data_IF_931046925469
#
_entry.id   IF_931046925469
#
_cell.length_a   1.000
_cell.length_b   1.000
_cell.length_c   1.000
_cell.angle_alpha   90.00
_cell.angle_beta   90.00
_cell.angle_gamma   90.00
#
_symmetry.space_group_name_H-M   'P 1'
#
loop_
_entity.id
_entity.type
_entity.pdbx_description
1 polymer ?
#
# COMPACT_ATOMS: atom_id res chain seq x y z
N UNK A 1 -4.56 -2.06 -43.40
CA UNK A 1 -5.21 -1.56 -42.02
C UNK A 1 -4.66 -0.43 -41.83
N UNK A 2 -6.26 0.21 -41.26
CA UNK A 2 -5.42 2.02 -41.48
C UNK A 2 -5.90 2.28 -40.23
N UNK A 3 -4.81 3.00 -40.21
CA UNK A 3 -4.52 3.72 -38.47
C UNK A 3 -5.72 4.29 -38.19
N UNK A 4 -6.92 4.41 -39.19
CA UNK A 4 -7.97 5.49 -37.97
C UNK A 4 -9.31 4.68 -37.29
N UNK A 5 -8.55 2.92 -37.40
CA UNK A 5 -9.49 1.96 -36.37
C UNK A 5 -9.59 2.22 -34.95
N UNK A 6 -7.89 1.79 -34.58
CA UNK A 6 -7.20 2.23 -33.25
C UNK A 6 -7.53 3.67 -32.38
N UNK A 7 -7.93 4.64 -33.07
CA UNK A 7 -8.50 6.14 -32.33
C UNK A 7 -9.66 6.11 -32.10
N UNK A 8 -10.79 5.14 -32.85
CA UNK A 8 -12.10 4.91 -31.91
C UNK A 8 -12.46 4.26 -30.75
N UNK A 9 -11.49 3.68 -30.48
CA UNK A 9 -11.37 2.67 -29.48
C UNK A 9 -11.39 2.89 -28.30
N UNK A 10 -10.50 4.07 -28.12
CA UNK A 10 -10.01 4.65 -26.98
C UNK A 10 -11.12 6.03 -25.60
N UNK A 11 -12.51 6.23 -26.64
CA UNK A 11 -13.10 7.40 -26.09
C UNK A 11 -12.82 9.00 -25.91
N UNK A 12 -11.50 8.99 -26.98
CA UNK A 12 -11.53 10.34 -27.55
C UNK A 12 -11.51 10.85 -28.32
N UNK A 13 -12.40 11.76 -27.86
CA UNK A 13 -13.29 13.36 -28.84
C UNK A 13 -11.41 14.00 -29.12
N UNK A 14 -12.28 13.68 -30.65
CA UNK A 14 -11.07 14.60 -31.30
C UNK A 14 -11.45 16.22 -31.42
N UNK A 15 -12.40 16.63 -31.17
CA UNK A 15 -12.88 17.92 -30.95
C UNK A 15 -12.91 18.72 -29.48
N UNK A 16 -12.10 18.14 -28.69
CA UNK A 16 -11.38 18.61 -27.21
C UNK A 16 -10.50 19.65 -27.85
N UNK A 17 -10.34 20.92 -27.72
CA UNK A 17 -9.57 21.73 -27.63
C UNK A 17 -8.02 20.98 -27.11
N UNK A 18 -6.96 20.95 -27.90
CA UNK A 18 -5.90 20.49 -27.23
C UNK A 18 -5.79 21.73 -26.44
N UNK A 19 -5.85 22.12 -25.43
CA UNK A 19 -5.46 22.98 -24.73
C UNK A 19 -3.67 22.73 -24.22
N UNK A 20 -3.23 22.91 -24.91
CA UNK A 20 -1.41 23.02 -24.80
C UNK A 20 -1.13 22.48 -23.52
N UNK A 21 -0.68 21.00 -23.29
CA UNK A 21 -0.16 20.98 -22.06
C UNK A 21 1.42 21.20 -22.26
N UNK A 22 1.67 22.66 -21.71
CA UNK A 22 3.02 23.37 -21.82
C UNK A 22 3.89 22.60 -21.20
N UNK A 23 4.83 22.73 -22.17
CA UNK A 23 6.03 21.76 -21.72
C UNK A 23 6.83 21.52 -21.03
N UNK A 24 6.37 22.26 -19.71
CA UNK A 24 6.69 21.78 -18.43
C UNK A 24 5.46 20.93 -17.89
N UNK A 25 4.57 20.60 -18.13
CA UNK A 25 3.02 20.14 -18.25
C UNK A 25 3.24 18.89 -18.80
N UNK A 26 4.01 18.74 -20.03
CA UNK A 26 4.43 17.37 -20.79
C UNK A 26 5.32 16.70 -19.65
N UNK A 27 6.33 17.63 -19.04
CA UNK A 27 7.92 17.31 -18.14
C UNK A 27 7.31 16.78 -16.89
N UNK A 28 6.16 17.34 -16.21
CA UNK A 28 5.64 16.79 -15.28
C UNK A 28 5.03 15.43 -15.07
N UNK A 29 4.36 15.08 -15.81
CA UNK A 29 3.30 14.07 -16.58
C UNK A 29 4.36 12.98 -16.77
N UNK A 30 5.88 13.42 -17.40
CA UNK A 30 6.62 12.54 -17.91
C UNK A 30 7.47 12.14 -16.60
N UNK A 31 8.13 12.93 -16.04
CA UNK A 31 8.51 12.73 -14.36
C UNK A 31 7.79 11.57 -13.55
N UNK A 32 6.40 12.22 -13.26
CA UNK A 32 5.28 11.42 -12.74
C UNK A 32 5.18 10.02 -12.97
N UNK A 33 5.55 9.63 -14.42
CA UNK A 33 5.94 8.21 -15.10
C UNK A 33 6.85 7.58 -14.83
N UNK A 34 7.99 8.20 -15.24
CA UNK A 34 9.63 7.99 -14.68
C UNK A 34 9.84 7.57 -13.36
N UNK A 35 8.98 8.12 -12.11
CA UNK A 35 9.00 8.53 -10.73
C UNK A 35 7.70 7.95 -9.92
N UNK A 36 7.24 6.55 -10.40
CA UNK A 36 6.05 6.65 -9.22
C UNK A 36 6.24 7.10 -7.95
N UNK A 37 5.02 7.77 -7.59
CA UNK A 37 5.34 8.08 -6.35
C UNK A 37 5.94 7.22 -5.45
N UNK A 38 7.32 7.28 -4.89
CA UNK A 38 8.39 6.47 -4.20
C UNK A 38 7.10 5.74 -2.86
N UNK A 39 7.22 4.58 -2.85
CA UNK A 39 6.44 3.79 -1.37
C UNK A 39 5.61 4.75 -0.45
N UNK A 40 4.47 4.45 -0.36
CA UNK A 40 3.64 5.35 0.91
C UNK A 40 4.94 5.17 2.11
N UNK A 41 5.35 6.26 2.49
CA UNK A 41 6.34 5.97 3.88
C UNK A 41 5.74 4.77 4.66
N UNK A 42 6.60 3.98 5.35
CA UNK A 42 6.10 3.17 6.01
C UNK A 42 5.31 3.10 7.09
N UNK A 43 4.40 2.64 7.24
CA UNK A 43 3.22 3.52 8.21
C UNK A 43 3.48 2.33 9.48
N UNK A 44 3.03 3.24 10.55
CA UNK A 44 3.40 2.59 11.99
C UNK A 44 2.32 2.80 12.55
N UNK A 45 1.83 1.59 13.17
CA UNK A 45 0.76 1.98 14.52
C UNK A 45 0.86 1.46 15.79
N UNK A 46 0.71 2.74 17.00
CA UNK A 46 1.03 2.20 18.09
C UNK A 46 -0.02 0.64 18.33
N UNK A 47 0.22 0.37 19.47
CA UNK A 47 -0.25 -1.67 19.74
C UNK A 47 -1.63 -1.21 19.62
N UNK A 48 -2.73 -0.60 20.50
CA UNK A 48 -3.80 -0.13 20.59
C UNK A 48 -4.59 -0.56 18.94
N UNK A 49 -3.99 0.40 18.04
CA UNK A 49 -4.58 0.45 16.87
C UNK A 49 -3.86 -0.63 15.85
N UNK A 50 -3.28 -0.95 16.14
CA UNK A 50 -2.37 -1.94 15.09
C UNK A 50 -3.42 -3.53 15.79
N UNK A 51 -3.73 -3.90 16.73
CA UNK A 51 -4.73 -4.85 17.59
C UNK A 51 -5.91 -5.18 17.28
N UNK A 52 -6.44 -3.07 16.75
CA UNK A 52 -7.96 -3.35 16.28
C UNK A 52 -7.71 -3.96 14.89
N UNK A 53 -6.47 -3.63 13.57
CA UNK A 53 -6.23 -3.64 12.73
C UNK A 53 -6.31 -4.95 12.09
N UNK A 54 -5.77 -5.96 13.12
CA UNK A 54 -6.07 -7.21 12.89
C UNK A 54 -7.10 -7.85 13.94
N UNK A 55 -8.36 -6.99 14.30
CA UNK A 55 -9.43 -7.63 15.19
C UNK A 55 -8.74 -8.47 16.21
N UNK A 56 -7.64 -8.23 16.95
CA UNK A 56 -6.88 -9.29 17.81
C UNK A 56 -6.62 -8.06 19.38
N UNK A 57 -6.89 -8.90 20.42
CA UNK A 57 -6.35 -8.18 21.26
C UNK A 57 -5.25 -7.69 21.94
N UNK A 58 -4.85 -6.29 22.27
CA UNK A 58 -3.13 -6.11 22.44
C UNK A 58 -2.43 -7.30 22.61
N UNK A 59 -2.23 -8.02 24.25
CA UNK A 59 -1.94 -9.01 24.44
C UNK A 59 -1.36 -10.50 23.68
N UNK A 60 -2.44 -10.50 22.86
CA UNK A 60 -2.65 -11.50 21.68
C UNK A 60 -1.96 -10.60 20.63
N UNK A 61 -1.71 -9.48 20.45
CA UNK A 61 -0.77 -9.19 19.33
C UNK A 61 0.71 -9.45 19.59
N UNK A 62 1.00 -8.61 20.85
CA UNK A 62 2.25 -8.62 21.58
C UNK A 62 2.91 -10.50 21.62
N UNK A 63 1.54 -11.16 21.81
CA UNK A 63 2.31 -12.72 22.10
C UNK A 63 2.70 -13.04 20.50
N UNK A 64 1.61 -12.28 19.18
CA UNK A 64 2.24 -12.57 17.86
C UNK A 64 3.55 -12.33 17.29
N UNK A 65 3.46 -10.92 17.91
CA UNK A 65 4.69 -10.39 17.68
C UNK A 65 6.06 -10.86 18.31
N UNK A 66 5.95 -11.78 19.25
CA UNK A 66 7.03 -12.53 20.12
C UNK A 66 7.04 -13.93 19.31
N UNK A 67 5.88 -14.68 18.57
CA UNK A 67 5.73 -15.51 18.32
C UNK A 67 6.43 -15.68 16.70
N UNK A 68 6.35 -14.74 15.63
CA UNK A 68 6.29 -14.46 14.39
C UNK A 68 7.89 -13.83 13.93
N UNK A 69 8.01 -13.56 12.92
CA UNK A 69 9.59 -13.17 12.29
C UNK A 69 8.57 -12.21 11.13
N UNK A 70 7.32 -12.31 11.17
CA UNK A 70 6.71 -11.84 9.99
C UNK A 70 6.13 -10.25 10.85
N UNK A 71 5.87 -10.03 11.81
CA UNK A 71 5.69 -8.74 12.76
C UNK A 71 7.03 -8.09 13.48
N UNK A 72 6.90 -6.82 11.81
CA UNK A 72 8.25 -6.02 13.14
C UNK A 72 7.04 -4.92 13.94
N UNK A 73 7.74 -4.73 14.71
CA UNK A 73 7.75 -4.43 15.61
C UNK A 73 8.94 -2.95 16.22
N UNK A 74 8.37 -2.41 16.51
CA UNK A 74 9.36 -1.14 17.05
C UNK A 74 9.06 -0.86 18.74
N UNK A 75 9.80 -1.44 19.51
CA UNK A 75 9.21 -1.00 21.01
C UNK A 75 9.43 0.30 21.52
N UNK A 76 8.87 0.93 22.15
CA UNK A 76 8.60 1.97 22.55
C UNK A 76 9.92 2.24 23.76
N UNK A 77 9.79 3.31 23.66
CA UNK A 77 10.47 3.86 25.14
C UNK A 77 9.79 4.50 26.34
N UNK A 78 10.00 4.25 27.11
CA UNK A 78 9.88 4.69 28.54
C UNK A 78 8.01 4.43 28.70
N UNK A 79 7.89 5.61 28.64
CA UNK A 79 6.08 5.16 28.24
C UNK A 79 5.37 5.23 27.01
N UNK A 80 6.36 5.64 26.06
CA UNK A 80 5.78 5.51 25.01
C UNK A 80 4.93 3.91 24.33
N UNK A 81 4.04 4.02 23.44
CA UNK A 81 3.77 2.54 23.34
C UNK A 81 4.62 1.64 22.68
N UNK A 82 4.45 0.41 21.74
CA UNK A 82 4.95 -0.31 20.81
C UNK A 82 4.46 -0.10 19.99
N UNK A 83 5.21 0.12 18.33
CA UNK A 83 4.56 0.64 17.11
C UNK A 83 4.84 -0.79 16.05
N UNK A 84 4.25 -1.07 15.66
CA UNK A 84 3.81 -2.23 14.46
C UNK A 84 3.83 -1.48 12.89
N UNK A 85 4.71 -2.31 12.06
CA UNK A 85 4.43 -2.03 10.66
C UNK A 85 2.95 -2.39 10.04
N UNK A 86 2.23 -1.55 9.38
CA UNK A 86 0.98 -1.70 8.77
C UNK A 86 1.39 -3.14 7.83
N UNK A 87 2.21 -2.88 6.87
CA UNK A 87 2.77 -4.04 5.81
C UNK A 87 3.17 -5.01 6.66
N UNK A 88 3.89 -4.93 7.79
CA UNK A 88 3.80 -6.80 7.97
C UNK A 88 2.77 -6.96 8.88
N UNK A 89 1.64 -6.53 9.31
CA UNK A 89 0.51 -7.03 9.79
C UNK A 89 -0.47 -7.74 8.73
N UNK A 90 -0.02 -6.77 7.79
CA UNK A 90 -1.12 -7.22 6.73
C UNK A 90 -0.46 -8.60 5.53
N UNK A 91 0.91 -8.71 5.86
CA UNK A 91 1.92 -9.92 5.50
C UNK A 91 1.90 -11.15 6.14
N UNK A 92 1.51 -10.80 7.74
CA UNK A 92 1.24 -11.77 8.33
C UNK A 92 -0.14 -12.55 8.44
N UNK A 93 -1.67 -11.34 8.30
CA UNK A 93 -2.45 -11.98 7.71
C UNK A 93 -3.08 -12.84 6.39
N UNK A 94 -2.41 -12.53 5.68
CA UNK A 94 -2.06 -13.04 4.10
C UNK A 94 -1.68 -14.83 4.50
N UNK A 95 -0.42 -14.63 5.43
CA UNK A 95 0.40 -15.49 5.91
C UNK A 95 -0.86 -16.74 6.55
N UNK A 96 -1.47 -15.93 7.42
CA UNK A 96 -2.22 -17.14 8.43
C UNK A 96 -3.76 -17.77 7.22
N UNK A 97 -3.90 -16.51 6.40
CA UNK A 97 -5.11 -16.89 5.80
C UNK A 97 -4.75 -18.23 4.43
N UNK A 98 -3.62 -18.14 4.43
CA UNK A 98 -2.95 -19.28 3.45
C UNK A 98 -2.60 -20.43 4.19
N UNK A 99 -2.36 -20.36 5.47
CA UNK A 99 -2.18 -21.67 6.32
C UNK A 99 -3.31 -22.37 6.83
N UNK A 100 -4.73 -21.40 6.78
CA UNK A 100 -5.72 -21.96 6.69
C UNK A 100 -6.73 -22.52 5.75
N UNK A 101 -6.52 -22.15 4.46
CA UNK A 101 -6.82 -22.41 3.29
C UNK A 101 -5.56 -23.88 2.59
N UNK A 102 -4.80 -24.12 3.44
CA UNK A 102 -4.23 -25.35 2.81
C UNK A 102 -4.20 -26.67 3.65
N UNK A 103 -5.19 -26.17 4.92
CA UNK A 103 -5.66 -27.52 6.07
C UNK A 103 -7.07 -28.17 6.09
N UNK A 104 -7.61 -27.25 4.83
CA UNK A 104 -8.63 -27.53 4.19
C UNK A 104 -9.01 -28.55 3.49
#
# INVERSE_FOLDING_TARGET
MSAATILRDLGVDPDAPASSLSAVQLVEAVARRLHPPTDPEPRWLPTRKAATYLGVSPATLRRYASESDTIERREGAGRAPDQYLVSSLDAYREAQRRDYSAAA
#
